data_IF_158775069779
#
_entry.id   IF_158775069779
#
_cell.length_a   1.000
_cell.length_b   1.000
_cell.length_c   1.000
_cell.angle_alpha   90.00
_cell.angle_beta   90.00
_cell.angle_gamma   90.00
#
_symmetry.space_group_name_H-M   'P 1'
#
loop_
_entity.id
_entity.type
_entity.pdbx_description
1 polymer ?
#
# COMPACT_ATOMS: atom_id res chain seq x y z
N UNK A 1 9.77 -13.95 -7.37
CA UNK A 1 10.07 -12.67 -8.01
C UNK A 1 9.37 -11.40 -7.17
N UNK A 2 9.73 -10.27 -6.99
CA UNK A 2 8.66 -9.06 -6.47
C UNK A 2 8.43 -8.27 -7.63
N UNK A 3 6.69 -7.94 -7.09
CA UNK A 3 6.20 -7.05 -7.61
C UNK A 3 5.98 -5.39 -6.95
N UNK A 4 6.69 -4.23 -7.59
CA UNK A 4 5.56 -3.30 -7.29
C UNK A 4 4.56 -2.61 -7.40
N UNK A 5 3.36 -2.62 -7.37
CA UNK A 5 1.85 -2.34 -7.99
C UNK A 5 1.52 -0.84 -7.29
N UNK A 6 1.55 -0.05 -7.64
CA UNK A 6 1.63 1.10 -7.77
C UNK A 6 0.36 1.69 -8.50
N UNK A 7 -0.67 2.34 -7.45
CA UNK A 7 -2.31 3.08 -8.07
C UNK A 7 -2.46 3.97 -7.70
N UNK A 8 -3.26 4.84 -7.93
CA UNK A 8 -3.65 6.50 -7.33
C UNK A 8 -5.16 6.07 -7.37
N UNK A 9 -5.90 6.46 -5.94
CA UNK A 9 -7.01 6.41 -5.29
C UNK A 9 -7.90 4.95 -5.19
N UNK A 10 -7.12 3.96 -4.97
CA UNK A 10 -7.41 2.44 -5.71
C UNK A 10 -7.22 1.62 -4.75
N UNK A 11 -6.76 0.69 -4.89
CA UNK A 11 -6.05 -0.44 -4.00
C UNK A 11 -4.89 -0.09 -3.04
N UNK A 12 -4.68 -0.39 -2.09
CA UNK A 12 -5.82 -1.03 -0.80
C UNK A 12 -6.59 -0.20 -0.22
N UNK A 13 -7.03 1.28 -0.86
CA UNK A 13 -8.38 1.56 -0.39
C UNK A 13 -9.92 1.18 -0.38
N UNK A 14 -11.01 1.80 0.03
CA UNK A 14 -11.55 0.90 0.31
C UNK A 14 -13.09 1.65 -1.19
N UNK A 15 -12.61 2.78 -1.74
CA UNK A 15 -13.16 3.43 -3.04
C UNK A 15 -11.66 3.69 -3.93
N UNK A 16 -12.75 3.36 -5.08
CA UNK A 16 -11.74 3.42 -6.12
C UNK A 16 -11.95 2.06 -7.61
N UNK A 17 -12.37 2.59 -8.94
CA UNK A 17 -12.53 2.06 -9.62
C UNK A 17 -11.68 0.71 -10.03
N UNK A 18 -10.30 0.96 -10.33
CA UNK A 18 -9.56 0.23 -10.24
C UNK A 18 -9.23 -0.78 -9.04
N UNK A 19 -9.91 -0.48 -7.91
CA UNK A 19 -9.69 -1.76 -7.25
C UNK A 19 -9.86 -2.97 -7.13
N UNK A 20 -10.85 -3.45 -7.84
CA UNK A 20 -11.77 -4.76 -7.66
C UNK A 20 -10.82 -5.22 -8.88
N UNK A 21 -10.29 -4.83 -9.91
CA UNK A 21 -9.48 -5.17 -11.21
C UNK A 21 -7.74 -5.21 -10.58
N UNK A 22 -7.10 -4.55 -9.69
CA UNK A 22 -5.93 -4.41 -8.79
C UNK A 22 -6.68 -5.57 -7.81
N UNK A 23 -7.35 -5.91 -6.90
CA UNK A 23 -7.29 -7.31 -6.00
C UNK A 23 -7.48 -8.66 -6.73
N UNK A 24 -7.94 -8.58 -8.00
CA UNK A 24 -8.18 -9.95 -8.54
C UNK A 24 -6.96 -10.16 -9.00
N UNK A 25 -6.05 -8.94 -9.69
CA UNK A 25 -4.49 -9.69 -10.35
C UNK A 25 -3.85 -10.07 -9.12
N UNK A 26 -3.68 -9.25 -7.71
CA UNK A 26 -2.70 -9.79 -6.67
C UNK A 26 -3.47 -11.44 -6.51
N UNK A 27 -4.40 -11.39 -6.21
CA UNK A 27 -4.71 -12.74 -5.92
C UNK A 27 -4.91 -13.95 -6.79
N UNK A 28 -4.72 -13.37 -8.38
CA UNK A 28 -4.87 -14.59 -9.68
C UNK A 28 -2.80 -14.72 -9.84
N UNK A 29 -1.84 -13.98 -9.09
CA UNK A 29 -0.87 -13.93 -8.87
C UNK A 29 0.03 -14.34 -7.63
N UNK A 30 -0.53 -14.89 -6.76
CA UNK A 30 -0.57 -15.51 -5.40
C UNK A 30 1.19 -15.89 -5.34
N UNK A 31 1.47 -16.33 -6.26
CA UNK A 31 3.44 -16.76 -5.97
C UNK A 31 4.27 -15.57 -6.58
N UNK A 32 3.59 -14.82 -6.77
CA UNK A 32 4.34 -12.89 -6.60
C UNK A 32 4.02 -12.55 -5.15
N UNK A 33 5.51 -11.93 -4.84
CA UNK A 33 5.18 -11.04 -3.89
C UNK A 33 4.82 -9.43 -4.33
N UNK A 34 4.23 -9.04 -3.14
CA UNK A 34 3.33 -7.43 -3.57
C UNK A 34 3.66 -6.66 -3.02
N UNK A 35 4.83 -5.70 -3.38
CA UNK A 35 4.88 -4.26 -2.52
C UNK A 35 3.65 -3.36 -2.90
N UNK A 36 2.93 -2.41 -2.06
CA UNK A 36 1.99 -2.13 -2.90
C UNK A 36 1.74 -0.69 -2.85
N UNK A 37 1.92 0.31 -3.44
CA UNK A 37 1.76 1.68 -3.06
C UNK A 37 0.35 2.60 -3.32
N UNK A 38 0.12 3.23 -2.78
CA UNK A 38 -1.35 3.76 -3.02
C UNK A 38 -1.19 5.48 -2.64
N UNK A 39 -1.36 5.98 -3.54
CA UNK A 39 -1.86 7.38 -3.50
C UNK A 39 -2.46 7.72 -3.23
N UNK A 40 -3.26 8.46 -2.17
CA UNK A 40 -4.36 8.64 -1.45
C UNK A 40 -4.28 10.13 -2.48
N UNK A 41 -5.57 10.82 -2.42
CA UNK A 41 -6.49 12.01 -3.02
C UNK A 41 -6.65 12.74 -2.27
N UNK A 42 -7.64 12.30 -1.26
CA UNK A 42 -8.18 12.78 -0.21
C UNK A 42 -7.93 12.24 1.28
N UNK A 43 -7.97 12.98 2.70
CA UNK A 43 -7.61 12.60 3.88
C UNK A 43 -8.82 11.38 4.04
N UNK A 44 -10.02 11.57 3.55
CA UNK A 44 -11.04 10.31 3.48
C UNK A 44 -10.80 9.51 2.83
N UNK A 45 -10.09 9.19 2.31
CA UNK A 45 -9.55 7.93 1.72
C UNK A 45 -8.57 6.92 2.61
N UNK A 46 -8.03 7.88 3.57
CA UNK A 46 -6.54 7.20 4.28
C UNK A 46 -7.44 6.83 5.73
N UNK A 47 -8.01 7.84 6.16
CA UNK A 47 -9.10 7.66 7.34
C UNK A 47 -10.52 6.29 7.02
N UNK A 48 -10.67 6.10 5.61
CA UNK A 48 -11.47 4.83 5.37
C UNK A 48 -10.76 3.51 5.73
N UNK A 49 -9.77 3.34 6.10
CA UNK A 49 -8.65 2.31 5.93
C UNK A 49 -8.55 1.49 4.88
N UNK A 50 -8.51 0.09 4.79
CA UNK A 50 -7.59 -0.99 3.74
C UNK A 50 -8.82 -2.16 3.97
N UNK A 51 -8.76 -2.53 3.05
CA UNK A 51 -9.14 -3.68 2.47
C UNK A 51 -8.38 -4.79 2.87
N UNK A 52 -9.24 -6.18 3.51
CA UNK A 52 -7.87 -7.28 4.11
C UNK A 52 -6.84 -7.76 2.94
N UNK A 53 -6.01 -7.66 2.98
CA UNK A 53 -4.42 -7.90 2.04
C UNK A 53 -4.42 -9.19 2.01
N UNK A 54 -4.62 -9.82 1.17
CA UNK A 54 -3.92 -11.39 0.87
C UNK A 54 -2.57 -11.70 1.30
N UNK A 55 -2.32 -12.28 1.52
CA UNK A 55 -1.10 -13.00 2.13
C UNK A 55 0.41 -12.48 1.41
N UNK A 56 0.26 -12.75 0.14
CA UNK A 56 1.09 -12.32 -0.85
C UNK A 56 1.62 -11.11 -0.74
N UNK A 57 0.70 -10.05 0.08
CA UNK A 57 1.14 -8.67 0.12
C UNK A 57 1.85 -8.39 1.32
N UNK A 58 3.26 -8.24 0.99
CA UNK A 58 4.42 -7.92 2.00
C UNK A 58 4.27 -6.62 2.66
N UNK A 59 4.00 -5.63 2.02
CA UNK A 59 3.74 -4.33 2.37
C UNK A 59 2.97 -3.39 1.74
N UNK A 60 2.52 -2.39 2.41
CA UNK A 60 1.45 -1.36 1.54
C UNK A 60 2.40 -0.23 2.24
N UNK A 61 2.54 1.08 1.35
CA UNK A 61 3.13 2.31 1.65
C UNK A 61 2.03 3.49 1.00
N UNK A 62 1.27 3.92 2.02
CA UNK A 62 0.27 5.09 1.07
C UNK A 62 1.39 6.65 1.32
N UNK A 63 1.12 7.32 0.23
CA UNK A 63 1.31 8.99 0.01
C UNK A 63 0.00 9.69 -0.43
N UNK A 64 -0.18 10.66 0.59
CA UNK A 64 -1.17 12.01 -0.27
C UNK A 64 -0.61 12.85 -1.28
N UNK A 65 -1.84 12.78 -2.25
CA UNK A 65 -1.06 13.55 -3.22
C UNK A 65 -2.16 14.77 -3.44
N UNK A 66 -3.36 15.18 -1.91
CA UNK A 66 -3.21 16.39 -1.79
C UNK A 66 -2.81 16.96 -1.10
N UNK A 67 -1.60 16.66 -0.35
CA UNK A 67 -0.80 17.23 0.43
C UNK A 67 0.13 17.99 -0.09
N UNK A 68 -0.19 18.91 -0.71
CA UNK A 68 0.70 19.94 -1.55
C UNK A 68 2.13 19.83 -1.58
N UNK A 69 3.01 19.48 -2.36
CA UNK A 69 4.41 19.83 -2.04
C UNK A 69 5.19 19.76 -0.74
N UNK A 70 4.55 19.15 0.49
CA UNK A 70 5.52 19.15 1.87
C UNK A 70 5.41 17.48 2.54
N UNK A 71 6.44 16.89 2.52
CA UNK A 71 6.62 16.21 3.60
C UNK A 71 6.63 14.61 2.99
N UNK A 72 7.27 14.21 2.00
CA UNK A 72 7.26 12.65 2.23
C UNK A 72 8.50 11.89 3.24
N UNK A 73 7.56 12.04 4.38
CA UNK A 73 7.92 11.70 5.93
C UNK A 73 7.44 10.20 6.17
N UNK A 74 7.71 9.42 5.36
CA UNK A 74 7.45 8.19 5.52
C UNK A 74 8.30 6.95 5.80
N UNK A 75 8.84 6.68 7.04
CA UNK A 75 9.45 5.57 7.95
C UNK A 75 11.15 5.84 7.88
N UNK A 76 11.76 6.41 8.57
CA UNK A 76 13.10 6.04 9.39
C UNK A 76 13.36 4.90 9.29
N UNK A 77 14.35 4.25 8.80
CA UNK A 77 15.28 3.08 9.58
C UNK A 77 15.75 2.81 10.54
N UNK A 78 15.20 2.21 11.13
CA UNK A 78 15.53 2.06 12.91
C UNK A 78 15.47 0.32 12.56
N UNK A 79 16.67 -0.41 12.33
CA UNK A 79 16.94 -1.43 12.45
C UNK A 79 17.51 -1.96 13.72
N UNK A 80 16.49 -2.70 14.66
CA UNK A 80 17.06 -3.07 16.10
C UNK A 80 16.56 -4.67 15.78
N UNK A 81 17.59 -5.43 15.55
CA UNK A 81 18.55 -5.67 15.80
C UNK A 81 18.02 -6.48 17.16
N UNK A 82 18.14 -7.52 16.75
CA UNK A 82 17.98 -8.83 18.34
C UNK A 82 19.40 -9.18 19.03
N UNK A 83 18.73 -8.84 20.54
CA UNK A 83 20.04 -9.38 21.45
C UNK A 83 19.80 -9.48 22.75
N UNK A 84 19.46 -10.55 23.57
CA UNK A 84 19.43 -11.08 24.49
C UNK A 84 18.73 -11.10 25.61
N UNK A 85 17.84 -12.22 25.91
CA UNK A 85 17.24 -12.60 27.25
C UNK A 85 16.66 -14.36 27.22
#
# INVERSE_FOLDING_TARGET
>A
MRIGLLTEGGYPYVSGEARLWCDRLVRGLEQHEFDIYALSRSQEQEDAGWIALPPQVSRVRTAPLWAGGAGSAGGELTGRGGGLG
#
